data_IF_377768552545
#
_entry.id   IF_377768552545
#
_cell.length_a   1.000
_cell.length_b   1.000
_cell.length_c   1.000
_cell.angle_alpha   90.00
_cell.angle_beta   90.00
_cell.angle_gamma   90.00
#
_symmetry.space_group_name_H-M   'P 1'
#
loop_
_entity.id
_entity.type
_entity.pdbx_description
1 polymer ?
#
# COMPACT_ATOMS: atom_id res chain seq x y z
N UNK A 1 -11.30 1.00 -32.89
CA UNK A 1 -10.92 2.72 -32.76
C UNK A 1 -10.16 2.38 -33.80
N UNK A 2 -10.29 3.83 -35.08
CA UNK A 2 -9.44 3.84 -36.06
C UNK A 2 -7.81 4.50 -35.37
N UNK A 3 -6.91 3.83 -35.63
CA UNK A 3 -6.07 4.77 -35.06
C UNK A 3 -5.29 5.90 -35.37
N UNK A 4 -5.68 6.84 -36.74
CA UNK A 4 -5.79 7.66 -37.36
C UNK A 4 -6.60 8.63 -36.76
N UNK A 5 -7.44 8.48 -35.45
CA UNK A 5 -7.97 8.89 -34.72
C UNK A 5 -7.45 9.46 -33.10
N UNK A 6 -6.26 8.40 -33.12
CA UNK A 6 -6.13 8.64 -31.66
C UNK A 6 -4.96 9.86 -31.60
N UNK A 7 -5.00 10.68 -30.40
CA UNK A 7 -4.19 11.63 -30.12
C UNK A 7 -3.08 10.91 -30.10
N UNK A 8 -1.91 11.84 -30.12
CA UNK A 8 -0.58 11.57 -29.78
C UNK A 8 0.08 11.04 -28.44
N UNK A 9 0.72 9.65 -28.71
CA UNK A 9 1.03 9.30 -27.58
C UNK A 9 1.83 10.07 -26.58
N UNK A 10 1.35 10.23 -25.60
CA UNK A 10 1.93 11.44 -25.01
C UNK A 10 1.43 11.11 -23.30
N UNK A 11 1.88 11.57 -22.22
CA UNK A 11 1.79 11.64 -20.81
C UNK A 11 0.10 12.01 -20.73
N UNK A 12 -0.06 12.83 -21.20
CA UNK A 12 -1.71 13.59 -20.96
C UNK A 12 -2.72 12.81 -21.44
N UNK A 13 -2.10 12.02 -22.61
CA UNK A 13 -3.51 11.23 -23.49
C UNK A 13 -3.56 10.08 -22.51
N UNK A 14 -2.50 9.03 -22.21
CA UNK A 14 -2.37 7.99 -21.42
C UNK A 14 -3.07 8.28 -20.13
N UNK A 15 -2.31 9.19 -19.44
CA UNK A 15 -3.65 9.12 -18.02
C UNK A 15 -5.24 9.84 -18.58
N UNK A 16 -5.80 10.27 -19.78
CA UNK A 16 -6.75 10.51 -19.78
C UNK A 16 -7.68 9.20 -20.32
N UNK A 17 -6.56 8.46 -21.03
CA UNK A 17 -7.49 6.86 -20.86
C UNK A 17 -7.72 6.08 -19.39
N UNK A 18 -6.67 6.49 -18.67
CA UNK A 18 -6.92 6.01 -17.36
C UNK A 18 -7.93 6.23 -16.82
N UNK A 19 -8.01 7.50 -16.91
CA UNK A 19 -8.92 8.46 -16.25
C UNK A 19 -10.46 7.29 -16.81
N UNK A 20 -10.49 7.01 -18.00
CA UNK A 20 -11.52 6.45 -18.69
C UNK A 20 -11.86 4.91 -17.95
N UNK A 21 -10.89 4.20 -17.46
CA UNK A 21 -10.89 3.36 -16.82
C UNK A 21 -9.61 1.92 -17.90
N UNK A 22 -9.65 2.44 -18.74
CA UNK A 22 -8.64 1.44 -19.80
C UNK A 22 -7.28 1.28 -18.65
N UNK A 23 -7.02 0.10 -19.09
CA UNK A 23 -5.51 -0.76 -18.52
C UNK A 23 -4.46 0.03 -19.58
N UNK A 24 -2.89 -0.32 -19.02
CA UNK A 24 -1.69 0.14 -19.96
C UNK A 24 -1.64 -0.63 -20.73
N UNK A 25 -2.78 -2.22 -21.12
CA UNK A 25 -2.27 -3.40 -22.39
C UNK A 25 -3.44 -2.96 -23.45
N UNK A 26 -4.37 -2.21 -22.27
CA UNK A 26 -5.27 -2.01 -23.63
C UNK A 26 -5.20 -0.54 -24.27
N UNK A 27 -4.16 0.76 -23.26
CA UNK A 27 -3.55 1.79 -24.30
C UNK A 27 -2.62 0.98 -25.31
N UNK A 28 -1.88 0.20 -24.57
CA UNK A 28 -0.82 -0.63 -25.58
C UNK A 28 -0.83 -0.56 -27.03
N UNK A 29 -2.81 -1.90 -27.04
CA UNK A 29 -2.60 -2.33 -28.04
C UNK A 29 -3.61 -1.21 -29.29
N UNK A 30 -4.52 -0.40 -28.71
CA UNK A 30 -5.03 1.11 -29.45
C UNK A 30 -4.18 1.52 -29.63
N UNK A 31 -3.07 1.81 -29.26
CA UNK A 31 -1.21 2.72 -29.88
C UNK A 31 -0.85 1.97 -30.48
N UNK A 32 -0.43 0.57 -30.91
CA UNK A 32 -0.02 -0.41 -31.68
C UNK A 32 1.64 -0.52 -30.97
N UNK A 33 1.41 0.08 -29.70
CA UNK A 33 2.74 0.10 -28.73
C UNK A 33 3.24 -1.21 -28.14
N UNK A 34 4.50 -1.51 -26.97
CA UNK A 34 4.16 -2.53 -26.56
C UNK A 34 3.87 -1.21 -24.96
N UNK A 35 3.08 -2.70 -23.98
CA UNK A 35 3.29 -2.07 -22.47
C UNK A 35 3.92 -1.41 -21.96
N UNK A 36 5.27 -2.04 -21.90
CA UNK A 36 6.93 -1.38 -22.14
C UNK A 36 6.93 0.17 -22.20
N UNK A 37 6.29 0.42 -23.31
CA UNK A 37 6.59 1.89 -23.78
C UNK A 37 5.66 2.27 -23.20
N UNK A 38 4.15 2.43 -22.91
CA UNK A 38 3.55 3.31 -21.89
C UNK A 38 4.42 3.61 -20.66
N UNK A 39 4.63 2.15 -20.06
CA UNK A 39 5.21 2.17 -18.99
C UNK A 39 6.32 3.17 -18.64
N UNK A 40 7.02 2.97 -19.94
CA UNK A 40 8.11 4.13 -19.69
C UNK A 40 7.85 5.78 -19.54
N UNK A 41 6.71 6.17 -20.76
CA UNK A 41 6.33 7.18 -20.57
C UNK A 41 5.66 7.91 -19.39
N UNK A 42 4.86 6.87 -18.48
CA UNK A 42 4.53 6.94 -17.60
C UNK A 42 6.04 7.26 -16.62
N UNK A 43 6.74 6.94 -16.37
CA UNK A 43 7.82 6.92 -15.61
C UNK A 43 8.43 7.98 -15.99
N UNK A 44 9.05 8.11 -17.18
CA UNK A 44 10.09 9.03 -17.62
C UNK A 44 9.45 10.88 -17.74
N UNK A 45 7.85 11.07 -17.23
CA UNK A 45 7.33 12.20 -17.86
C UNK A 45 6.45 12.32 -16.32
N UNK A 46 6.67 11.37 -15.40
CA UNK A 46 6.01 11.64 -13.74
C UNK A 46 4.60 11.78 -14.08
N UNK A 47 4.12 10.30 -14.82
CA UNK A 47 2.97 10.08 -14.45
C UNK A 47 1.99 9.71 -13.60
N UNK A 48 0.92 9.78 -12.83
CA UNK A 48 0.53 9.52 -11.71
C UNK A 48 0.86 8.00 -10.95
N UNK A 49 1.11 8.05 -10.44
CA UNK A 49 1.13 6.88 -9.64
C UNK A 49 0.01 6.35 -9.40
N UNK A 50 0.14 4.87 -9.53
CA UNK A 50 -1.13 4.35 -8.80
C UNK A 50 -1.10 4.02 -7.34
N UNK A 51 -2.30 3.87 -6.99
CA UNK A 51 -2.19 3.65 -5.25
C UNK A 51 -1.09 2.14 -5.00
N UNK A 52 -1.58 1.53 -5.54
CA UNK A 52 -0.40 0.32 -5.37
C UNK A 52 1.11 0.91 -5.34
N UNK A 53 1.30 1.80 -6.18
CA UNK A 53 2.48 2.24 -6.32
C UNK A 53 3.63 3.27 -4.78
N UNK A 54 2.16 4.07 -4.79
CA UNK A 54 2.11 5.15 -3.59
C UNK A 54 2.48 4.12 -2.15
N UNK A 55 1.41 3.05 -1.76
CA UNK A 55 1.74 2.37 -1.12
C UNK A 55 3.23 1.58 -0.71
N UNK A 56 3.27 1.30 -2.01
CA UNK A 56 5.30 0.73 -2.01
C UNK A 56 6.40 1.63 -1.67
N UNK A 57 6.28 2.46 -1.71
CA UNK A 57 6.97 4.20 -1.58
C UNK A 57 6.56 4.61 -0.38
N UNK A 58 5.78 4.50 0.13
CA UNK A 58 5.39 4.89 1.57
C UNK A 58 5.41 3.43 2.62
N UNK A 59 5.83 2.40 1.90
CA UNK A 59 6.01 0.69 2.82
C UNK A 59 7.22 1.20 3.66
N UNK A 60 7.33 1.34 5.19
CA UNK A 60 8.11 1.51 5.99
C UNK A 60 9.37 0.21 6.30
N UNK A 61 8.89 -0.96 6.11
CA UNK A 61 9.56 -2.11 6.16
C UNK A 61 10.09 -3.42 4.93
N UNK A 62 10.96 -3.38 4.83
CA UNK A 62 11.66 -4.66 4.31
C UNK A 62 11.31 -5.96 4.57
N UNK A 63 10.41 -6.73 4.60
CA UNK A 63 10.29 -8.19 4.97
C UNK A 63 10.20 -9.31 4.01
N UNK A 64 10.53 -10.39 4.58
CA UNK A 64 10.94 -11.59 4.12
C UNK A 64 9.69 -12.28 3.17
N UNK A 65 9.85 -12.87 2.79
CA UNK A 65 8.71 -13.74 1.93
C UNK A 65 7.71 -14.02 2.89
N UNK A 66 8.35 -15.34 3.56
CA UNK A 66 7.47 -15.76 4.34
C UNK A 66 6.30 -15.10 5.95
N UNK A 67 7.10 -13.95 5.95
CA UNK A 67 6.54 -13.32 6.85
C UNK A 67 5.35 -11.72 6.16
N UNK A 68 5.19 -12.43 4.44
CA UNK A 68 4.52 -11.55 4.02
C UNK A 68 3.16 -11.82 4.13
N UNK A 69 3.45 -13.14 3.90
CA UNK A 69 1.86 -14.37 4.16
C UNK A 69 0.87 -13.91 5.25
N UNK A 70 1.12 -13.27 5.89
CA UNK A 70 0.57 -13.31 7.38
C UNK A 70 -0.61 -12.19 7.05
N UNK A 71 -1.48 -12.13 8.16
CA UNK A 71 -2.80 -11.40 8.35
C UNK A 71 -2.43 -9.91 8.45
N UNK A 72 -1.71 -9.79 9.44
CA UNK A 72 -1.14 -8.66 9.66
C UNK A 72 -0.56 -7.64 8.59
N UNK A 73 0.31 -8.38 8.27
CA UNK A 73 1.30 -7.81 6.70
C UNK A 73 0.02 -7.28 5.71
N UNK A 74 -0.90 -8.30 5.52
CA UNK A 74 -2.01 -8.08 4.87
C UNK A 74 -3.21 -6.79 5.10
N UNK A 75 -2.98 -6.94 6.16
CA UNK A 75 -4.35 -5.76 6.80
C UNK A 75 -3.46 -4.11 6.78
N UNK A 76 -1.77 -4.34 6.84
CA UNK A 76 -1.40 -3.16 6.76
C UNK A 76 -1.23 -2.79 5.13
N UNK A 77 -1.10 -3.76 4.48
CA UNK A 77 -1.37 -3.32 2.87
C UNK A 77 -2.53 -3.08 2.42
N UNK A 78 -4.01 -3.63 2.94
CA UNK A 78 -4.97 -3.19 2.33
C UNK A 78 -4.96 -1.72 3.70
N UNK A 79 -4.22 -1.25 4.54
CA UNK A 79 -4.82 0.07 5.65
C UNK A 79 -3.94 1.61 4.51
N UNK A 80 -2.64 0.92 4.15
CA UNK A 80 -2.04 1.92 3.10
C UNK A 80 -3.15 2.20 1.91
N UNK A 81 -3.47 0.85 1.10
CA UNK A 81 -4.54 1.51 -0.17
C UNK A 81 -5.49 2.07 0.56
N UNK A 82 -6.21 1.66 1.72
CA UNK A 82 -7.14 2.55 2.28
C UNK A 82 -7.25 4.17 2.42
N UNK A 83 -5.91 4.62 2.99
CA UNK A 83 -5.42 5.84 3.47
C UNK A 83 -5.53 6.56 2.22
N UNK A 84 -4.41 5.74 1.21
CA UNK A 84 -4.33 6.50 -0.19
C UNK A 84 -5.72 6.89 -1.27
N UNK A 85 -6.72 5.80 -0.97
CA UNK A 85 -8.08 5.76 -1.43
C UNK A 85 -9.16 6.12 -1.24
N UNK A 86 -9.19 6.15 0.19
CA UNK A 86 -10.71 6.24 0.74
C UNK A 86 -11.05 4.97 1.00
N UNK A 87 -10.79 4.37 0.61
CA UNK A 87 -11.49 3.08 0.69
C UNK A 87 -12.07 2.43 -1.22
N UNK A 88 -12.21 3.76 -1.94
CA UNK A 88 -12.85 3.42 -3.99
C UNK A 88 -11.81 2.54 -4.17
N UNK A 89 -12.87 1.59 -4.31
CA UNK A 89 -12.27 0.41 -5.34
C UNK A 89 -11.44 -1.13 -4.82
N UNK A 90 -12.10 -0.97 -3.38
CA UNK A 90 -11.65 -2.25 -1.96
C UNK A 90 -12.52 -2.68 -2.05
N UNK A 91 -12.44 -4.27 -1.86
CA UNK A 91 -13.52 -4.64 -1.24
C UNK A 91 -14.12 -4.82 -0.66
N UNK A 92 -15.45 -5.28 -0.28
CA UNK A 92 -16.21 -5.36 0.68
C UNK A 92 -15.81 -6.20 2.08
N UNK A 93 -15.12 -6.96 1.19
CA UNK A 93 -14.16 -8.20 2.51
C UNK A 93 -13.10 -7.90 3.32
N UNK A 94 -12.71 -7.03 2.34
CA UNK A 94 -11.19 -6.24 2.57
C UNK A 94 -11.19 -5.21 3.60
N UNK A 95 -12.39 -4.04 3.36
CA UNK A 95 -13.01 -2.89 4.07
C UNK A 95 -13.18 -3.45 5.59
N UNK A 96 -14.44 -4.69 5.49
CA UNK A 96 -14.72 -5.33 7.12
C UNK A 96 -13.26 -6.48 7.58
N UNK A 97 -12.35 -6.75 7.24
CA UNK A 97 -11.21 -7.26 7.74
C UNK A 97 -10.48 -5.85 8.37
N UNK A 98 -10.17 -4.85 7.46
CA UNK A 98 -9.64 -3.60 8.27
C UNK A 98 -10.38 -3.14 9.04
N UNK A 99 -11.54 -2.88 9.45
CA UNK A 99 -12.30 -2.14 10.77
C UNK A 99 -12.10 -3.07 11.61
N UNK A 100 -12.38 -5.01 11.57
CA UNK A 100 -12.09 -5.15 13.12
C UNK A 100 -10.65 -5.40 13.09
N UNK A 101 -8.99 -5.27 12.16
CA UNK A 101 -8.29 -5.29 12.95
C UNK A 101 -8.12 -3.38 13.31
N UNK A 102 -8.70 -2.32 13.06
CA UNK A 102 -8.65 -1.51 13.65
C UNK A 102 -9.22 -1.63 15.27
N UNK A 103 -10.30 -1.92 15.00
CA UNK A 103 -11.20 -2.22 16.72
C UNK A 103 -10.64 -3.04 17.66
N UNK A 104 -9.97 -3.81 16.97
CA UNK A 104 -8.87 -4.77 17.85
C UNK A 104 -7.58 -3.79 18.60
N UNK A 105 -6.79 -3.37 17.47
CA UNK A 105 -5.60 -2.24 17.90
C UNK A 105 -6.31 -1.20 18.72
N UNK A 106 -7.22 -0.70 18.68
CA UNK A 106 -7.93 0.11 19.49
C UNK A 106 -8.34 -0.33 20.67
N UNK A 107 -9.23 -1.41 20.65
CA UNK A 107 -9.64 -1.84 22.15
C UNK A 107 -8.97 -2.69 22.91
N UNK A 108 -7.62 -2.86 22.51
CA UNK A 108 -6.47 -3.40 23.12
C UNK A 108 -5.39 -2.36 23.63
N UNK A 109 -5.52 -1.17 22.91
CA UNK A 109 -4.20 -0.34 23.48
C UNK A 109 -3.24 -1.03 22.93
N UNK A 110 -3.09 -1.65 21.17
CA UNK A 110 -1.70 -1.67 20.79
C UNK A 110 -1.47 -1.36 19.67
N UNK A 111 -0.09 -1.74 19.25
CA UNK A 111 0.58 -1.25 18.13
C UNK A 111 1.27 -2.60 17.45
N UNK A 112 1.32 -2.36 16.26
CA UNK A 112 2.34 -3.27 15.48
C UNK A 112 3.52 -3.82 15.48
N UNK A 113 4.50 -4.30 15.88
CA UNK A 113 5.66 -4.23 15.58
C UNK A 113 6.46 -5.31 15.06
N UNK A 114 6.90 -5.04 14.07
CA UNK A 114 8.34 -5.80 13.33
C UNK A 114 9.22 -6.22 13.71
N UNK A 115 9.84 -7.39 13.65
CA UNK A 115 10.98 -7.57 14.03
C UNK A 115 11.54 -8.59 13.69
N UNK A 116 12.35 -9.05 12.45
CA UNK A 116 12.11 -9.92 11.47
C UNK A 116 13.06 -11.08 12.60
N UNK A 117 13.47 -11.22 13.78
CA UNK A 117 14.48 -12.15 14.80
C UNK A 117 12.93 -12.50 15.04
N UNK A 118 12.18 -12.12 15.52
CA UNK A 118 11.10 -12.64 16.20
C UNK A 118 11.10 -14.10 15.87
N UNK A 119 10.72 -15.46 16.39
CA UNK A 119 10.27 -16.33 15.86
C UNK A 119 9.00 -16.84 16.75
N UNK A 120 8.39 -17.84 16.30
CA UNK A 120 7.60 -17.97 17.26
C UNK A 120 7.80 -18.96 18.30
N UNK A 121 7.33 -19.06 19.83
CA UNK A 121 6.03 -18.55 19.98
C UNK A 121 5.77 -16.80 20.76
N UNK A 122 6.74 -15.93 20.15
CA UNK A 122 7.06 -15.13 20.76
C UNK A 122 6.28 -13.82 20.09
N UNK A 123 6.58 -14.34 18.23
CA UNK A 123 5.46 -13.73 16.97
C UNK A 123 4.17 -14.20 17.01
N UNK A 124 3.45 -13.26 16.90
CA UNK A 124 2.18 -13.40 16.69
C UNK A 124 1.61 -14.06 15.42
N UNK A 125 2.42 -14.62 15.00
CA UNK A 125 2.26 -15.37 13.47
C UNK A 125 3.01 -16.82 13.97
N UNK A 126 3.29 -17.70 13.09
CA UNK A 126 3.85 -18.52 12.92
C UNK A 126 4.90 -18.95 11.93
N UNK A 127 4.65 -17.57 11.01
CA UNK A 127 5.83 -17.32 10.17
C UNK A 127 7.40 -16.06 10.84
N UNK A 128 6.66 -15.67 12.19
CA UNK A 128 7.51 -14.85 12.80
C UNK A 128 7.51 -13.88 12.23
N UNK A 129 8.35 -12.50 13.17
CA UNK A 129 8.34 -11.28 12.49
C UNK A 129 7.22 -9.97 12.79
N UNK A 130 6.32 -10.47 13.55
CA UNK A 130 5.15 -9.48 14.37
C UNK A 130 4.90 -9.85 15.67
N UNK A 131 4.20 -8.46 16.39
CA UNK A 131 4.31 -8.84 17.28
C UNK A 131 3.77 -7.54 17.76
N UNK A 132 2.36 -8.32 18.74
CA UNK A 132 1.19 -7.29 19.49
C UNK A 132 2.28 -6.71 20.95
N UNK A 133 2.56 -5.14 20.89
CA UNK A 133 2.84 -4.51 21.57
C UNK A 133 1.62 -3.42 22.62
N UNK A 134 1.78 -3.51 23.69
CA UNK A 134 1.30 -2.17 24.33
C UNK A 134 1.76 -0.93 23.53
N UNK A 135 0.83 -0.25 23.68
CA UNK A 135 1.14 1.25 22.72
C UNK A 135 2.49 2.37 24.23
N UNK A 136 3.06 2.57 23.81
CA UNK A 136 4.09 3.79 24.57
C UNK A 136 3.34 5.30 24.11
N UNK A 137 3.12 6.29 25.03
CA UNK A 137 3.39 7.29 24.65
C UNK A 137 3.58 8.22 23.47
N UNK A 138 5.39 8.05 23.20
CA UNK A 138 6.19 8.24 21.90
C UNK A 138 5.31 7.66 20.83
N UNK A 139 4.30 5.97 20.82
CA UNK A 139 4.27 5.78 19.32
C UNK A 139 3.00 6.90 18.94
N UNK A 140 2.78 7.35 19.67
CA UNK A 140 1.72 8.54 19.42
C UNK A 140 0.29 7.48 18.66
N UNK A 141 -0.25 8.08 17.62
CA UNK A 141 -1.91 7.39 16.71
C UNK A 141 -0.94 6.37 15.41
N UNK A 142 0.64 6.07 15.74
CA UNK A 142 1.45 5.13 14.67
C UNK A 142 0.77 3.76 14.80
N UNK A 143 -0.04 3.13 13.72
CA UNK A 143 0.09 1.64 13.34
C UNK A 143 0.95 1.00 13.69
N UNK A 144 2.06 1.12 13.20
CA UNK A 144 3.08 0.27 13.22
C UNK A 144 4.54 0.78 14.34
N UNK A 145 4.71 0.62 14.95
CA UNK A 145 6.10 0.97 16.20
C UNK A 145 7.18 1.82 15.22
N UNK A 146 7.74 2.56 15.37
CA UNK A 146 9.17 2.88 15.41
C UNK A 146 10.00 1.93 16.14
N UNK A 147 10.89 1.26 15.44
CA UNK A 147 12.17 0.45 15.38
C UNK A 147 13.56 0.68 14.82
N UNK A 148 14.47 -0.04 15.09
CA UNK A 148 15.71 -0.11 14.37
C UNK A 148 15.27 -1.15 12.78
N UNK A 149 14.10 -1.38 12.66
CA UNK A 149 13.59 -2.29 11.49
C UNK A 149 13.66 -1.31 10.58
N UNK A 150 12.34 0.22 11.03
CA UNK A 150 11.85 0.98 9.75
C UNK A 150 12.86 0.92 8.89
N UNK A 151 12.73 0.94 7.58
CA UNK A 151 13.56 1.20 6.32
C UNK A 151 13.40 2.45 5.64
N UNK A 152 12.34 3.21 6.06
CA UNK A 152 11.75 4.21 5.58
C UNK A 152 12.73 5.23 5.87
N UNK A 153 13.43 6.34 4.66
CA UNK A 153 14.60 7.31 4.88
C UNK A 153 14.01 8.68 5.05
N UNK A 154 12.46 9.04 5.23
CA UNK A 154 12.04 10.09 5.44
C UNK A 154 10.67 9.83 6.50
N UNK A 155 10.38 11.54 6.71
CA UNK A 155 9.31 11.09 8.06
C UNK A 155 7.77 10.45 7.47
N UNK A 156 7.60 11.56 5.90
CA UNK A 156 6.18 11.21 5.29
C UNK A 156 5.83 9.80 5.07
N UNK A 157 6.12 8.73 5.30
CA UNK A 157 5.77 7.70 5.74
C UNK A 157 4.93 7.15 6.48
N UNK A 158 4.66 8.32 8.18
CA UNK A 158 4.34 7.90 8.92
C UNK A 158 2.87 8.66 8.95
N UNK A 159 2.24 9.74 7.91
CA UNK A 159 1.18 10.22 7.22
C UNK A 159 0.33 8.50 7.16
N UNK A 160 0.89 7.69 6.31
CA UNK A 160 0.18 6.93 5.54
C UNK A 160 -0.14 6.04 6.96
N UNK A 161 1.04 5.59 7.77
CA UNK A 161 0.31 4.88 8.91
C UNK A 161 -0.02 5.11 10.54
N UNK A 162 -1.00 6.36 10.08
CA UNK A 162 -1.71 6.53 11.43
C UNK A 162 -2.61 5.58 11.49
N UNK A 163 -3.63 5.41 12.58
CA UNK A 163 -4.67 4.26 12.88
C UNK A 163 -6.07 5.78 12.73
N UNK A 164 -6.56 5.52 11.69
CA UNK A 164 -7.59 6.40 11.46
C UNK A 164 -8.81 6.25 12.56
N UNK A 165 -9.23 8.10 12.74
CA UNK A 165 -10.38 8.69 13.50
C UNK A 165 -11.14 7.88 13.28
N UNK A 166 -11.58 7.85 14.87
CA UNK A 166 -12.94 6.93 14.77
C UNK A 166 -12.89 5.41 15.19
N UNK A 167 -11.70 5.02 15.47
CA UNK A 167 -11.59 3.81 15.87
C UNK A 167 -10.87 4.03 17.46
#
# INVERSE_FOLDING_TARGET
MDRDKLPELSLVAIEDFKRKGYSQTEIAEMYGVTRQAISWWVKTYGGRKTPRQEVLEAWPLTVEAPMTQTAVYRNLRNHAEYVITGGIGMKPADLKRLEAFYRFIADNDYIVEFDPTLVPPESMTNKGGWAWRKRRKSDGDLLIRENKYITATTEDWKDIWLLPEGY
#
